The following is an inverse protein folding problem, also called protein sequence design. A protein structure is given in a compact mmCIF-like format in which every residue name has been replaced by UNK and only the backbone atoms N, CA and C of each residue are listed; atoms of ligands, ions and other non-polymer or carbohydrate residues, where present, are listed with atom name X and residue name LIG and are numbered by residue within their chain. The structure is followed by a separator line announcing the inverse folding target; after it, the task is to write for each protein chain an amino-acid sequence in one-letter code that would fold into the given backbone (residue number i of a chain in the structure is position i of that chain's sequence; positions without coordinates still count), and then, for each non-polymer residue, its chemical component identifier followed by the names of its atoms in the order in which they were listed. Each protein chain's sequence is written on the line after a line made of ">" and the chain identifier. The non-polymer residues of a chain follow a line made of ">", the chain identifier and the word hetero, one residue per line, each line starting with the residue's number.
data_IF_434447696110
#
_entry.id   IF_434447696110
#
_cell.length_a   1.000
_cell.length_b   1.000
_cell.length_c   1.000
_cell.angle_alpha   90.00
_cell.angle_beta   90.00
_cell.angle_gamma   90.00
#
_symmetry.space_group_name_H-M   'P 1'
#
loop_
_entity.id
_entity.type
_entity.pdbx_description
1 polymer ?
#
# COMPACT_ATOMS: atom_id res chain seq x y z
N UNK A 1 -9.85 13.87 -10.62
CA UNK A 1 -10.69 14.03 -9.03
C UNK A 1 -10.48 12.41 -8.59
N UNK A 2 -10.79 11.37 -9.07
CA UNK A 2 -10.88 9.90 -8.52
C UNK A 2 -8.93 9.30 -8.68
N UNK A 3 -8.27 10.20 -9.44
CA UNK A 3 -6.95 9.87 -9.60
C UNK A 3 -6.02 10.52 -8.60
N UNK A 4 -6.77 11.66 -7.59
CA UNK A 4 -6.24 12.56 -6.32
C UNK A 4 -7.35 11.61 -5.56
N UNK A 5 -7.64 10.69 -5.62
CA UNK A 5 -8.55 10.17 -4.19
C UNK A 5 -7.76 8.77 -3.87
N UNK A 6 -7.36 8.29 -5.35
CA UNK A 6 -6.41 6.58 -4.89
C UNK A 6 -5.43 7.24 -4.60
N UNK A 7 -4.72 8.02 -4.52
CA UNK A 7 -3.23 8.56 -4.08
C UNK A 7 -3.39 9.19 -2.81
N UNK A 8 -4.32 9.18 -2.28
CA UNK A 8 -4.45 9.77 -0.45
C UNK A 8 -4.05 8.37 0.50
N UNK A 9 -4.33 6.73 0.02
CA UNK A 9 -4.80 5.66 1.09
C UNK A 9 -3.43 4.92 1.13
N UNK A 10 -2.89 5.42 0.06
CA UNK A 10 -1.67 4.51 0.04
C UNK A 10 0.01 5.66 0.05
N UNK A 11 -0.13 6.75 0.50
CA UNK A 11 1.24 7.68 0.32
C UNK A 11 2.65 6.71 0.71
N UNK A 12 2.16 6.81 2.14
CA UNK A 12 3.35 6.12 3.05
C UNK A 12 4.35 4.74 2.31
N UNK A 13 3.47 4.18 2.05
CA UNK A 13 4.41 2.79 1.05
C UNK A 13 4.73 3.23 -0.05
N UNK A 14 3.64 3.91 -1.18
CA UNK A 14 4.81 4.20 -2.47
C UNK A 14 5.98 4.89 -1.64
N UNK A 15 6.15 6.18 -0.94
CA UNK A 15 6.91 6.59 -0.14
C UNK A 15 8.07 5.26 0.15
N UNK A 16 8.14 4.27 0.83
CA UNK A 16 8.70 3.21 1.04
C UNK A 16 9.31 2.38 -0.13
N UNK A 17 8.53 2.39 -1.38
CA UNK A 17 9.01 1.51 -2.64
C UNK A 17 9.65 2.80 -3.71
N UNK A 18 9.43 4.15 -3.38
CA UNK A 18 10.03 5.07 -4.19
C UNK A 18 11.15 5.22 -3.67
N UNK A 19 11.64 5.50 -2.47
CA UNK A 19 13.03 5.33 -1.44
C UNK A 19 13.80 4.28 -1.43
N UNK A 20 13.24 3.45 -1.59
CA UNK A 20 14.08 2.10 -2.11
C UNK A 20 14.49 1.62 -3.22
N UNK A 21 13.93 1.74 -4.68
CA UNK A 21 13.42 2.01 -5.92
C UNK A 21 14.85 2.95 -6.52
N UNK A 22 15.85 3.18 -6.45
CA UNK A 22 16.84 4.21 -6.48
C UNK A 22 17.13 3.85 -8.37
N UNK A 23 16.42 4.06 -9.07
CA UNK A 23 16.28 3.80 -10.33
C UNK A 23 15.41 3.60 -11.17
N UNK A 24 13.73 3.36 -10.70
CA UNK A 24 12.91 3.12 -11.60
C UNK A 24 12.12 4.71 -11.25
N UNK A 25 11.90 5.24 -13.06
CA UNK A 25 11.01 6.54 -13.30
C UNK A 25 9.70 6.45 -12.15
N UNK A 26 9.40 6.76 -10.90
CA UNK A 26 8.00 6.73 -10.45
C UNK A 26 6.72 6.93 -11.26
N UNK A 27 7.10 7.36 -12.96
CA UNK A 27 6.19 7.40 -13.74
C UNK A 27 5.98 6.27 -14.71
N UNK A 28 6.72 4.71 -14.05
CA UNK A 28 6.21 3.57 -15.06
C UNK A 28 5.56 2.81 -14.15
N UNK A 29 4.99 3.12 -13.04
CA UNK A 29 4.23 2.37 -12.38
C UNK A 29 2.96 3.20 -12.16
N UNK A 30 1.86 2.48 -11.90
CA UNK A 30 0.16 2.54 -11.89
C UNK A 30 -0.34 1.60 -10.78
N UNK A 31 -1.01 2.55 -10.19
CA UNK A 31 -1.88 1.41 -9.05
C UNK A 31 -2.80 0.78 -9.88
N UNK A 32 -2.90 -0.56 -9.62
CA UNK A 32 -3.45 -1.50 -10.44
C UNK A 32 -4.81 -1.80 -9.70
N UNK A 33 -5.61 -0.89 -10.96
CA UNK A 33 -6.80 -1.35 -10.83
C UNK A 33 -7.12 -2.20 -12.44
N UNK A 34 -8.76 -2.45 -12.48
CA UNK A 34 -8.39 -3.59 -13.90
C UNK A 34 -8.28 -2.80 -15.11
N UNK A 35 -8.38 -1.55 -14.76
CA UNK A 35 -8.23 -0.45 -16.30
C UNK A 35 -6.31 -0.57 -16.48
N UNK A 36 -5.48 -0.52 -15.23
CA UNK A 36 -4.18 0.09 -15.81
C UNK A 36 -3.46 -1.56 -16.14
N UNK A 37 -4.20 -2.70 -15.42
CA UNK A 37 -3.70 -3.96 -15.87
C UNK A 37 -3.40 -3.86 -17.09
N UNK A 38 -4.47 -3.96 -17.98
CA UNK A 38 -4.92 -3.40 -19.21
C UNK A 38 -3.46 -2.94 -19.93
N UNK A 39 -3.69 -1.63 -19.42
CA UNK A 39 -2.67 -0.55 -20.25
C UNK A 39 -0.99 -1.02 -20.16
N UNK A 40 -1.13 -1.66 -19.14
CA UNK A 40 0.37 -2.43 -18.59
C UNK A 40 0.72 -3.07 -19.26
N UNK A 41 0.07 -4.53 -19.81
CA UNK A 41 -0.05 -5.44 -20.74
C UNK A 41 0.42 -4.80 -22.01
N UNK A 42 -0.46 -4.07 -22.53
CA UNK A 42 -0.20 -3.47 -23.76
C UNK A 42 0.73 -2.82 -24.20
N UNK A 43 1.50 -1.91 -23.09
CA UNK A 43 2.61 -0.97 -23.10
C UNK A 43 3.61 -1.96 -23.34
N UNK A 44 3.37 -3.41 -22.77
CA UNK A 44 4.38 -5.02 -23.06
C UNK A 44 4.55 -5.19 -24.09
N UNK A 45 3.13 -5.12 -25.13
CA UNK A 45 3.08 -5.80 -26.73
C UNK A 45 4.05 -4.56 -27.31
N UNK A 46 4.15 -3.44 -26.76
CA UNK A 46 4.78 -2.29 -27.15
C UNK A 46 6.30 -1.90 -27.37
N UNK A 47 7.23 -3.37 -26.34
CA UNK A 47 8.05 -3.41 -26.02
C UNK A 47 8.74 -2.11 -24.53
N UNK A 48 7.32 -2.07 -23.63
CA UNK A 48 7.79 -0.85 -22.95
C UNK A 48 7.43 -1.51 -21.61
N UNK A 49 8.63 -1.52 -20.58
CA UNK A 49 7.90 -2.28 -19.11
C UNK A 49 7.26 -1.65 -18.62
N UNK A 50 6.13 -2.02 -18.44
CA UNK A 50 5.52 -0.68 -17.46
C UNK A 50 5.02 -1.75 -16.09
N UNK A 51 5.39 -1.25 -14.64
CA UNK A 51 4.99 -1.96 -13.88
C UNK A 51 3.31 -1.83 -13.56
N UNK A 52 3.12 -2.99 -12.51
CA UNK A 52 2.20 -2.19 -11.50
C UNK A 52 2.01 -2.46 -10.04
N UNK A 53 1.03 -1.78 -9.20
CA UNK A 53 1.26 -2.02 -7.70
C UNK A 53 0.01 -2.35 -7.32
N UNK A 54 -0.16 -3.70 -6.91
CA UNK A 54 -1.19 -4.34 -6.25
C UNK A 54 -2.28 -3.39 -5.31
N UNK A 55 -3.24 -3.57 -4.90
CA UNK A 55 -3.65 -2.94 -3.58
C UNK A 55 -4.62 -4.02 -2.61
N UNK A 56 -4.74 -3.11 -1.50
CA UNK A 56 -5.42 -3.22 -0.95
C UNK A 56 -5.12 -5.19 0.35
N UNK A 57 -4.95 -5.99 -1.15
CA UNK A 57 -4.42 -7.23 -0.84
C UNK A 57 -3.27 -7.66 -1.46
N UNK A 58 -2.91 -8.67 -1.49
CA UNK A 58 -1.41 -9.84 -2.09
C UNK A 58 -2.32 -10.12 -3.69
N UNK A 59 -2.80 -8.71 -4.60
CA UNK A 59 -2.90 -8.81 -5.69
C UNK A 59 -2.35 -10.33 -6.45
N UNK A 60 -1.37 -10.19 -6.37
CA UNK A 60 -0.43 -11.04 -7.42
C UNK A 60 -0.95 -12.92 -7.56
N UNK A 61 -1.59 -13.38 -6.11
CA UNK A 61 -2.19 -14.61 -5.44
C UNK A 61 -3.63 -14.75 -6.31
N UNK A 62 -4.12 -13.65 -6.61
CA UNK A 62 -5.72 -13.68 -7.37
C UNK A 62 -4.90 -13.03 -9.55
N UNK A 63 -4.09 -12.57 -9.35
CA UNK A 63 -4.08 -12.29 -10.58
C UNK A 63 -4.06 -13.46 -11.92
N UNK A 64 -4.08 -13.24 -13.33
CA UNK A 64 -3.69 -13.58 -14.05
C UNK A 64 -1.88 -13.93 -14.71
N UNK A 65 -1.83 -14.73 -15.01
CA UNK A 65 -0.15 -14.99 -15.14
C UNK A 65 0.80 -13.67 -16.22
N UNK A 66 -0.08 -13.25 -16.83
CA UNK A 66 -0.12 -11.63 -18.01
C UNK A 66 -0.03 -10.68 -16.82
N UNK A 67 -1.05 -10.63 -16.00
CA UNK A 67 -0.59 -9.44 -15.01
C UNK A 67 0.43 -9.76 -13.94
N UNK A 68 0.88 -10.89 -13.70
CA UNK A 68 1.77 -10.99 -12.68
C UNK A 68 3.11 -11.00 -13.00
N UNK A 69 3.24 -10.67 -14.36
CA UNK A 69 4.61 -10.80 -15.11
C UNK A 69 4.91 -9.30 -15.20
N UNK A 70 4.28 -8.25 -15.00
CA UNK A 70 4.47 -6.72 -15.04
C UNK A 70 3.45 -6.38 -13.66
N UNK A 71 3.50 -7.06 -12.43
CA UNK A 71 3.02 -6.86 -11.12
C UNK A 71 4.27 -6.62 -10.09
N UNK A 72 4.54 -5.74 -9.90
CA UNK A 72 6.12 -5.20 -8.99
C UNK A 72 5.80 -5.71 -7.56
N UNK A 73 5.23 -5.24 -6.81
CA UNK A 73 4.83 -5.66 -5.26
C UNK A 73 2.71 -5.10 -5.37
N UNK A 74 2.42 -5.74 -3.69
CA UNK A 74 1.41 -4.59 -3.57
C UNK A 74 1.11 -4.18 -2.42
N UNK A 75 0.36 -3.56 -2.57
CA UNK A 75 0.16 -2.29 -1.03
C UNK A 75 -0.78 -3.36 -0.48
N UNK A 76 -0.29 -3.19 0.46
CA UNK A 76 -1.04 -4.24 1.84
C UNK A 76 -2.08 -2.95 2.38
N UNK A 77 -3.40 -3.03 2.69
CA UNK A 77 -4.37 -2.65 3.54
C UNK A 77 -5.07 -3.99 4.59
N UNK A 78 -4.68 -3.87 5.76
CA UNK A 78 -4.87 -5.05 6.73
C UNK A 78 -6.40 -4.81 7.43
N UNK A 79 -7.93 -4.29 6.91
CA UNK A 79 -8.81 -4.36 6.90
C UNK A 79 -9.43 -5.58 7.46
N UNK A 80 -9.04 -6.94 7.34
CA UNK A 80 -9.21 -7.80 8.44
C UNK A 80 -8.66 -7.99 9.85
N UNK A 81 -7.09 -7.05 10.14
CA UNK A 81 -6.94 -6.76 11.10
C UNK A 81 -8.37 -5.88 12.07
N UNK A 82 -8.18 -4.95 11.10
CA UNK A 82 -9.15 -4.16 11.98
C UNK A 82 -10.99 -4.48 12.47
N UNK A 83 -10.77 -4.87 11.23
CA UNK A 83 -12.46 -5.95 11.83
C UNK A 83 -11.83 -6.81 13.04
N UNK A 84 -11.07 -7.52 12.87
CA UNK A 84 -10.90 -8.37 14.15
C UNK A 84 -10.52 -8.04 15.18
N UNK A 85 -10.18 -6.71 15.73
CA UNK A 85 -9.66 -5.99 16.80
C UNK A 85 -11.32 -5.29 17.06
N UNK A 86 -12.12 -4.71 15.95
CA UNK A 86 -13.60 -4.98 16.14
C UNK A 86 -14.20 -5.68 16.91
N UNK A 87 -14.24 -6.65 16.86
CA UNK A 87 -15.03 -7.90 16.97
C UNK A 87 -14.61 -8.57 18.29
N UNK A 88 -12.95 -8.77 18.36
CA UNK A 88 -12.52 -8.90 19.81
C UNK A 88 -12.92 -7.91 20.85
N UNK A 89 -12.89 -6.64 20.40
CA UNK A 89 -13.03 -5.37 21.51
C UNK A 89 -14.49 -5.82 21.94
N UNK A 90 -15.33 -5.93 21.22
CA UNK A 90 -17.10 -5.93 21.00
C UNK A 90 -17.46 -7.33 21.87
N UNK A 91 -16.65 -8.53 21.96
CA UNK A 91 -16.91 -9.74 22.66
C UNK A 91 -16.51 -9.12 23.99
N UNK A 92 -15.56 -8.81 24.19
CA UNK A 92 -14.89 -8.19 25.62
C UNK A 92 -15.88 -7.26 26.44
N UNK A 93 -16.65 -6.75 25.58
CA UNK A 93 -17.32 -5.08 26.28
C UNK A 93 -16.51 -3.85 26.21
N UNK A 94 -15.90 -4.07 25.27
CA UNK A 94 -14.68 -2.57 24.76
C UNK A 94 -15.00 -2.04 23.51
N UNK A 95 -14.00 -1.22 23.08
CA UNK A 95 -14.21 -0.22 21.98
C UNK A 95 -13.02 0.04 21.91
N UNK A 96 -12.37 -0.36 20.11
CA UNK A 96 -11.28 0.49 20.05
C UNK A 96 -11.40 1.54 18.95
N UNK A 97 -12.35 2.16 19.21
CA UNK A 97 -12.56 3.46 18.62
C UNK A 97 -11.19 4.98 19.52
N UNK A 98 -10.71 5.68 18.94
CA UNK A 98 -9.97 6.74 19.67
C UNK A 98 -10.37 7.46 18.85
N UNK A 99 -10.39 8.99 19.49
CA UNK A 99 -11.11 10.50 19.34
C UNK A 99 -9.95 10.73 18.35
N UNK A 100 -10.71 10.98 16.88
CA UNK A 100 -9.46 11.34 15.46
C UNK A 100 -9.57 13.02 15.69
N UNK A 101 -10.60 13.69 15.53
CA UNK A 101 -11.16 15.23 15.51
C UNK A 101 -11.92 15.19 16.42
N UNK A 102 -11.83 16.34 17.55
CA UNK A 102 -12.57 16.45 18.85
C UNK A 102 -13.42 17.71 18.20
N UNK A 103 -13.26 18.33 17.58
CA UNK A 103 -13.28 19.47 17.17
C UNK A 103 -14.43 19.31 16.14
N UNK A 104 -13.97 18.05 15.10
CA UNK A 104 -15.07 17.39 14.13
C UNK A 104 -15.94 16.46 14.65
N UNK A 105 -15.90 16.31 15.70
CA UNK A 105 -16.63 14.82 16.40
C UNK A 105 -16.47 13.77 15.82
N UNK A 106 -15.37 13.02 15.27
CA UNK A 106 -14.88 12.22 14.32
C UNK A 106 -14.36 11.35 15.67
N UNK A 107 -14.56 9.97 15.81
CA UNK A 107 -14.04 9.23 16.23
C UNK A 107 -13.75 8.01 15.58
N UNK A 108 -12.32 6.92 15.78
CA UNK A 108 -12.00 6.10 14.59
C UNK A 108 -10.76 5.32 15.50
N UNK A 109 -10.87 4.46 14.48
CA UNK A 109 -8.85 3.65 14.84
C UNK A 109 -7.73 3.76 13.16
N UNK A 110 -6.75 4.69 13.67
CA UNK A 110 -6.11 4.18 12.58
C UNK A 110 -4.98 3.23 12.92
N UNK A 111 -4.92 2.56 11.25
CA UNK A 111 -4.12 1.36 11.28
C UNK A 111 -2.44 1.60 10.72
N UNK A 112 -1.83 2.00 11.31
CA UNK A 112 -0.68 2.46 10.44
C UNK A 112 0.12 1.08 10.29
N UNK A 113 1.27 1.40 10.30
CA UNK A 113 2.63 0.67 10.70
C UNK A 113 2.74 0.36 11.35
N UNK A 114 2.69 0.91 12.78
CA UNK A 114 2.45 0.28 14.51
C UNK A 114 1.48 -0.69 14.34
N UNK A 115 0.23 -0.74 13.86
CA UNK A 115 -0.26 -1.19 14.17
C UNK A 115 -0.86 -2.95 12.94
N UNK A 116 -0.12 -3.33 12.27
CA UNK A 116 -0.07 -3.76 10.97
C UNK A 116 -1.07 -3.29 10.24
N UNK A 117 -1.23 -2.24 10.03
CA UNK A 117 -2.56 -1.99 9.60
C UNK A 117 -2.01 -1.86 8.10
N UNK A 118 -0.95 -1.21 7.68
CA UNK A 118 -0.22 -1.31 6.14
C UNK A 118 0.76 -2.03 6.14
N UNK A 119 1.36 -2.37 4.66
CA UNK A 119 1.93 -3.25 4.26
C UNK A 119 2.42 -3.35 2.74
N UNK A 120 3.90 -3.76 2.72
CA UNK A 120 4.32 -3.96 1.19
C UNK A 120 3.91 -6.04 1.21
N UNK A 121 3.74 -6.17 0.00
CA UNK A 121 4.03 -8.00 -0.39
C UNK A 121 5.20 -8.11 -1.06
N UNK A 122 6.08 -8.84 -1.04
CA UNK A 122 7.22 -9.75 -1.73
C UNK A 122 6.59 -10.68 -2.98
N UNK A 123 5.60 -10.90 -3.08
CA UNK A 123 5.13 -11.92 -4.04
C UNK A 123 5.68 -11.40 -5.36
N UNK A 124 6.36 -12.19 -6.34
CA UNK A 124 6.84 -12.08 -7.43
C UNK A 124 8.12 -11.48 -7.44
N UNK A 125 9.13 -11.77 -6.01
CA UNK A 125 10.62 -11.63 -5.35
C UNK A 125 10.94 -10.39 -6.77
N UNK A 126 10.49 -9.10 -7.25
CA UNK A 126 10.94 -8.36 -7.92
C UNK A 126 11.68 -7.22 -7.27
N UNK A 127 11.25 -7.16 -5.73
CA UNK A 127 11.55 -6.18 -4.79
C UNK A 127 12.22 -6.78 -3.30
N UNK A 128 12.15 -8.32 -3.22
CA UNK A 128 13.36 -8.84 -2.02
C UNK A 128 14.67 -8.21 -2.22
N UNK A 129 15.81 -8.28 -3.34
CA UNK A 129 16.31 -7.45 -2.80
C UNK A 129 16.60 -5.96 -2.14
N UNK A 130 15.65 -5.48 -1.99
CA UNK A 130 15.67 -4.27 -1.13
C UNK A 130 15.14 -4.33 0.06
N UNK A 131 14.43 -5.55 0.41
CA UNK A 131 13.92 -5.58 2.05
C UNK A 131 14.44 -4.66 2.83
N UNK A 132 16.12 -4.99 2.99
CA UNK A 132 16.76 -3.92 4.16
C UNK A 132 16.16 -2.89 4.12
N UNK A 133 16.04 -1.49 2.93
CA UNK A 133 15.41 -0.59 2.69
C UNK A 133 14.27 -0.35 2.94
N UNK A 134 13.83 -1.35 2.89
CA UNK A 134 12.15 -1.05 2.81
C UNK A 134 11.79 -1.18 4.42
N UNK A 135 12.10 -2.56 5.20
CA UNK A 135 12.45 -2.53 5.90
C UNK A 135 12.87 -1.39 7.01
N UNK A 136 14.33 -0.66 6.88
CA UNK A 136 14.14 0.36 7.49
C UNK A 136 13.80 1.70 7.34
N UNK A 137 13.43 1.90 6.18
CA UNK A 137 12.39 3.20 5.79
C UNK A 137 10.92 2.81 6.82
N UNK A 138 10.01 1.50 6.84
CA UNK A 138 9.37 1.57 7.66
C UNK A 138 9.57 1.78 9.32
N UNK A 139 10.92 1.31 9.59
CA UNK A 139 11.31 1.74 10.96
C UNK A 139 11.27 3.36 10.99
N UNK A 140 12.25 3.92 10.16
CA UNK A 140 11.71 5.62 10.06
C UNK A 140 10.93 5.88 10.28
N UNK A 141 9.98 5.67 9.25
CA UNK A 141 8.76 6.23 9.72
C UNK A 141 7.69 5.79 11.06
N UNK A 142 8.11 4.88 11.14
CA UNK A 142 7.48 4.44 12.92
C UNK A 142 8.03 5.42 13.57
N UNK A 143 9.63 5.71 13.48
CA UNK A 143 10.25 6.51 14.35
C UNK A 143 10.01 8.27 14.37
N UNK A 144 9.22 8.36 13.07
CA UNK A 144 9.09 9.80 12.70
C UNK A 144 9.64 10.74 12.27
N UNK A 145 11.19 10.02 11.96
CA UNK A 145 12.11 10.45 11.26
C UNK A 145 11.81 11.03 10.20
N UNK A 146 10.82 10.03 9.27
CA UNK A 146 10.28 9.93 7.82
C UNK A 146 8.68 10.46 8.31
N UNK A 147 8.63 11.76 7.72
CA UNK A 147 6.58 12.14 7.91
C UNK A 147 6.29 11.89 6.80
N UNK A 148 5.25 11.09 6.77
CA UNK A 148 4.21 10.65 4.98
C UNK A 148 3.57 11.60 5.08
N UNK A 149 3.31 12.43 3.65
CA UNK A 149 2.73 13.79 3.79
C UNK A 149 1.07 13.37 3.67
N UNK A 150 0.10 14.06 4.40
CA UNK A 150 -1.29 13.40 4.57
C UNK A 150 -1.90 14.46 3.87
N UNK A 151 -1.58 15.55 3.09
CA UNK A 151 -2.29 16.36 2.00
C UNK A 151 -1.30 16.12 0.89
N UNK A 152 -2.46 15.83 -0.47
CA UNK A 152 -1.78 16.05 -1.72
C UNK A 152 -1.14 17.94 -1.65
#
# INVERSE_FOLDING_TARGET
>A
MLTSMLKRVDRAVYDVIAAAVNGSSVNDVLDATAGTFAAAIDAGTAGKKVWTIGVDSDQYLTASAAEQANMLTSMLKRVDRAVYDVIAAAVNGTSVNDVLDAAAGTNGRVYSLELDGVGVSYSGDYITKYKDQIDKAAADIKSGAITVPTKP
#
